data_IF_775307735300
#
_entry.id   IF_775307735300
#
_cell.length_a   1.000
_cell.length_b   1.000
_cell.length_c   1.000
_cell.angle_alpha   90.00
_cell.angle_beta   90.00
_cell.angle_gamma   90.00
#
_symmetry.space_group_name_H-M   'P 1'
#
loop_
_entity.id
_entity.type
_entity.pdbx_description
1 polymer ?
#
# COMPACT_ATOMS: atom_id res chain seq x y z
N UNK A 1 2.15 20.99 -10.41
CA UNK A 1 2.38 20.05 -9.94
C UNK A 1 2.71 18.79 -11.31
N UNK A 2 3.24 18.76 -12.10
CA UNK A 2 3.65 17.73 -13.31
C UNK A 2 3.79 16.36 -12.58
N UNK A 3 2.71 15.61 -12.53
CA UNK A 3 2.58 14.27 -12.12
C UNK A 3 2.46 12.79 -13.51
N UNK A 4 3.66 13.28 -14.38
CA UNK A 4 4.11 12.31 -15.02
C UNK A 4 5.18 11.61 -14.90
N UNK A 5 6.13 11.79 -14.01
CA UNK A 5 6.93 10.93 -13.37
C UNK A 5 7.01 10.29 -11.66
N UNK A 6 7.26 9.16 -11.52
CA UNK A 6 6.77 8.41 -9.93
C UNK A 6 8.06 9.18 -9.18
N UNK A 7 7.55 9.70 -8.02
CA UNK A 7 8.80 10.04 -7.23
C UNK A 7 9.55 9.12 -6.46
N UNK A 8 10.73 8.95 -6.76
CA UNK A 8 11.50 7.74 -6.15
C UNK A 8 12.15 8.08 -4.85
N UNK A 9 11.97 9.61 -3.82
CA UNK A 9 12.26 9.62 -2.87
C UNK A 9 11.12 9.27 -1.50
N UNK A 10 10.05 9.02 -1.72
CA UNK A 10 8.78 8.52 -1.32
C UNK A 10 8.96 7.09 -1.17
N UNK A 11 9.15 6.34 0.25
CA UNK A 11 9.32 4.60 0.18
C UNK A 11 8.17 4.35 0.07
N UNK A 12 7.61 3.00 0.30
CA UNK A 12 6.53 2.59 0.88
C UNK A 12 6.14 2.26 2.29
N UNK A 13 7.18 2.32 2.67
CA UNK A 13 7.01 2.59 4.29
C UNK A 13 6.57 3.84 4.94
N UNK A 14 7.00 5.34 3.86
CA UNK A 14 6.45 6.39 3.99
C UNK A 14 5.04 6.45 3.83
N UNK A 15 4.61 5.84 2.74
CA UNK A 15 2.81 5.90 2.31
C UNK A 15 2.31 4.94 2.88
N UNK A 16 2.67 4.13 3.43
CA UNK A 16 1.80 3.26 4.74
C UNK A 16 1.53 4.32 5.52
N UNK A 17 2.80 4.88 6.57
CA UNK A 17 2.73 5.56 7.10
C UNK A 17 1.34 6.65 7.38
N UNK A 18 1.21 7.32 6.13
CA UNK A 18 0.75 7.94 5.52
C UNK A 18 -1.23 7.55 5.78
N UNK A 19 -1.06 6.20 5.20
CA UNK A 19 -2.34 5.37 5.21
C UNK A 19 -3.25 5.21 6.27
N UNK A 20 -1.91 5.23 7.64
CA UNK A 20 -2.49 5.21 8.59
C UNK A 20 -3.07 5.74 9.40
N UNK A 21 -1.93 7.33 9.27
CA UNK A 21 -2.57 8.57 9.62
C UNK A 21 -3.92 8.52 9.63
N UNK A 22 -4.47 8.36 7.86
CA UNK A 22 -5.88 8.83 7.63
C UNK A 22 -6.65 7.84 8.41
N UNK A 23 -6.39 6.24 8.34
CA UNK A 23 -7.21 5.15 8.87
C UNK A 23 -7.42 5.57 10.68
N UNK A 24 -6.14 6.41 11.84
CA UNK A 24 -6.11 6.38 13.07
C UNK A 24 -6.99 7.62 13.11
N UNK A 25 -7.56 8.62 11.97
CA UNK A 25 -8.14 9.82 12.26
C UNK A 25 -9.82 9.54 11.98
N UNK A 26 -9.66 8.06 11.60
CA UNK A 26 -11.63 7.76 11.64
C UNK A 26 -11.81 8.00 10.10
N UNK A 27 -11.42 8.88 9.60
CA UNK A 27 -11.56 9.06 7.86
C UNK A 27 -11.93 8.17 7.20
N UNK A 28 -11.05 6.52 7.38
CA UNK A 28 -11.65 5.90 6.32
C UNK A 28 -11.81 4.75 7.55
N UNK A 29 -12.88 3.18 7.52
CA UNK A 29 -12.95 2.21 8.01
C UNK A 29 -11.96 1.16 7.34
N UNK A 30 -11.16 1.31 6.97
CA UNK A 30 -10.19 0.40 6.15
C UNK A 30 -8.84 0.81 5.44
N UNK A 31 -7.67 0.38 5.52
CA UNK A 31 -6.82 0.65 4.50
C UNK A 31 -5.67 -0.71 4.00
N UNK A 32 -5.83 -0.72 2.42
CA UNK A 32 -4.84 -1.40 2.22
C UNK A 32 -4.26 -0.83 0.48
N UNK A 33 -3.28 -1.40 0.04
CA UNK A 33 -2.57 -1.13 -1.56
C UNK A 33 -3.01 -1.94 -2.79
N UNK A 34 -2.88 -1.67 -3.72
CA UNK A 34 -2.94 -2.46 -4.88
C UNK A 34 -1.73 -3.10 -5.21
N UNK A 35 -1.19 -3.77 -6.17
CA UNK A 35 -0.08 -3.70 -7.10
C UNK A 35 1.02 -3.84 -6.32
N UNK A 36 0.41 -3.95 -4.73
CA UNK A 36 2.15 -4.39 -4.27
C UNK A 36 2.72 -5.53 -4.49
N UNK A 37 4.01 -5.75 -4.78
CA UNK A 37 4.63 -7.32 -4.89
C UNK A 37 4.43 -7.91 -3.51
N UNK A 38 5.05 -9.00 -2.66
CA UNK A 38 5.29 -9.71 -1.50
C UNK A 38 6.14 -8.84 -0.66
N UNK A 39 7.55 -8.56 -1.41
CA UNK A 39 8.57 -8.02 -0.90
C UNK A 39 8.40 -6.45 -0.01
N UNK A 40 7.45 -5.69 -0.93
CA UNK A 40 6.79 -4.31 -1.19
C UNK A 40 6.14 -4.73 0.69
N UNK A 41 4.93 -5.50 0.50
CA UNK A 41 4.30 -5.87 1.72
C UNK A 41 5.15 -6.55 3.09
N UNK A 42 6.04 -7.02 2.33
CA UNK A 42 7.06 -7.66 4.13
C UNK A 42 7.62 -6.24 4.42
N UNK A 43 8.36 -5.71 3.85
CA UNK A 43 8.76 -4.50 3.94
C UNK A 43 8.03 -4.02 4.82
N UNK A 44 6.76 -3.30 4.86
CA UNK A 44 6.00 -2.36 4.90
C UNK A 44 5.27 -3.14 6.48
N UNK A 45 5.20 -4.20 6.64
CA UNK A 45 4.41 -5.17 7.64
C UNK A 45 5.65 -5.59 9.19
N UNK A 46 6.78 -5.14 8.91
CA UNK A 46 7.70 -4.86 9.44
C UNK A 46 7.83 -3.62 10.56
N UNK A 47 7.26 -3.11 10.36
CA UNK A 47 6.95 -1.44 11.14
C UNK A 47 5.19 -1.20 11.36
N UNK A 48 4.70 -2.20 10.90
CA UNK A 48 2.95 -1.60 10.64
C UNK A 48 2.71 -1.18 11.91
N UNK A 49 1.74 -0.43 12.21
CA UNK A 49 0.84 -0.70 13.35
C UNK A 49 -0.86 -1.00 13.16
N UNK A 50 -0.93 -0.52 11.64
CA UNK A 50 -2.35 -0.89 11.23
C UNK A 50 -1.98 -1.90 10.01
N UNK A 51 -2.84 -3.30 10.03
CA UNK A 51 -2.20 -4.22 9.23
C UNK A 51 -3.00 -3.81 8.17
N UNK A 52 -2.46 -4.29 6.63
CA UNK A 52 -2.59 -4.57 5.40
C UNK A 52 -4.39 -4.90 5.33
N UNK A 53 -5.30 -4.71 5.22
CA UNK A 53 -6.27 -5.02 4.90
C UNK A 53 -7.01 -5.35 3.65
N UNK A 54 -6.41 -5.23 2.50
CA UNK A 54 -6.29 -5.98 1.21
C UNK A 54 -5.11 -5.50 0.57
N UNK A 55 -4.65 -6.81 -0.50
CA UNK A 55 -3.78 -6.32 -1.57
C UNK A 55 -4.45 -6.35 -2.67
N UNK A 56 -5.13 -5.64 -3.17
CA UNK A 56 -6.02 -5.69 -4.87
C UNK A 56 -4.57 -5.81 -5.72
N UNK A 57 -4.90 -7.08 -6.54
CA UNK A 57 -3.85 -7.56 -7.64
C UNK A 57 -4.94 -7.72 -8.91
N UNK A 58 -4.41 -7.82 -10.02
CA UNK A 58 -4.45 -8.59 -11.22
C UNK A 58 -4.41 -10.34 -10.91
N UNK A 59 -6.10 -10.83 -11.15
CA UNK A 59 -6.17 -12.38 -11.06
C UNK A 59 -6.54 -12.23 -12.46
N UNK A 60 -6.15 -13.21 -13.37
CA UNK A 60 -6.39 -13.61 -14.66
C UNK A 60 -6.41 -14.96 -14.69
N UNK A 61 -7.26 -15.87 -14.89
CA UNK A 61 -7.33 -17.41 -14.89
C UNK A 61 -6.55 -17.74 -16.27
N UNK A 62 -5.39 -18.21 -16.30
CA UNK A 62 -4.54 -18.85 -17.23
C UNK A 62 -5.19 -20.16 -17.54
N UNK A 63 -6.14 -20.62 -19.12
CA UNK A 63 -6.31 -21.82 -18.94
C UNK A 63 -5.49 -22.07 -20.15
N UNK A 64 -4.74 -23.36 -20.25
CA UNK A 64 -4.33 -24.00 -20.91
C UNK A 64 -4.97 -24.84 -22.16
#
# INVERSE_FOLDING_TARGET
>A
HDMTKQNHSVTVKDIWRGLEGVYKKGLVKAIGVSNWSGEQIERVMESATVPIHNCQAESIKFIE
#
